data_IF_406411340407
#
_entry.id   IF_406411340407
#
_cell.length_a   1.000
_cell.length_b   1.000
_cell.length_c   1.000
_cell.angle_alpha   90.00
_cell.angle_beta   90.00
_cell.angle_gamma   90.00
#
_symmetry.space_group_name_H-M   'P 1'
#
loop_
_entity.id
_entity.type
_entity.pdbx_description
1 polymer ?
#
# COMPACT_ATOMS: atom_id res chain seq x y z
N UNK A 1 -10.81 -8.21 9.47
CA UNK A 1 -9.86 -7.01 9.11
C UNK A 1 -9.16 -7.13 10.38
N UNK A 2 -8.81 -7.03 11.55
CA UNK A 2 -8.24 -6.78 12.70
C UNK A 2 -7.25 -7.97 12.65
N UNK A 3 -7.64 -9.31 12.38
CA UNK A 3 -7.39 -10.76 12.09
C UNK A 3 -6.27 -10.64 10.99
N UNK A 4 -6.38 -9.87 10.06
CA UNK A 4 -6.03 -9.81 8.99
C UNK A 4 -4.70 -8.59 9.15
N UNK A 5 -4.72 -7.52 9.64
CA UNK A 5 -3.85 -6.91 9.96
C UNK A 5 -2.81 -7.48 10.79
N UNK A 6 -3.65 -7.70 11.57
CA UNK A 6 -2.40 -8.30 12.85
C UNK A 6 -1.65 -9.63 12.52
N UNK A 7 -1.75 -10.28 11.28
CA UNK A 7 -1.15 -11.52 10.62
C UNK A 7 -0.46 -10.83 9.58
N UNK A 8 -0.42 -9.89 9.16
CA UNK A 8 0.46 -8.92 7.77
C UNK A 8 1.35 -8.25 9.19
N UNK A 9 1.38 -7.94 9.56
CA UNK A 9 2.36 -7.02 10.65
C UNK A 9 2.93 -8.30 11.59
N UNK A 10 2.32 -9.53 11.78
CA UNK A 10 3.59 -10.67 12.31
C UNK A 10 4.17 -10.62 11.19
N UNK A 11 3.78 -11.23 9.95
CA UNK A 11 4.74 -11.34 8.97
C UNK A 11 5.98 -10.55 8.41
N UNK A 12 5.45 -9.32 8.98
CA UNK A 12 6.45 -7.55 8.66
C UNK A 12 7.56 -7.60 9.61
N UNK A 13 7.30 -8.32 10.88
CA UNK A 13 7.72 -8.53 12.19
C UNK A 13 8.86 -9.23 11.86
N UNK A 14 8.41 -10.50 11.70
CA UNK A 14 9.22 -11.83 11.16
C UNK A 14 10.09 -11.22 10.37
N UNK A 15 9.95 -11.03 9.07
CA UNK A 15 10.70 -10.85 7.90
C UNK A 15 11.75 -9.62 8.10
N UNK A 16 11.93 -8.52 9.16
CA UNK A 16 12.69 -7.95 9.49
C UNK A 16 13.56 -8.18 10.61
N UNK A 17 13.17 -9.58 11.47
CA UNK A 17 13.93 -10.13 12.30
C UNK A 17 15.05 -10.47 11.39
N UNK A 18 14.55 -11.42 10.96
CA UNK A 18 15.27 -11.99 9.85
C UNK A 18 16.08 -11.33 8.99
N UNK A 19 15.67 -10.17 8.74
CA UNK A 19 16.78 -9.04 7.95
C UNK A 19 18.16 -8.51 8.77
N UNK A 20 17.43 -8.34 10.21
CA UNK A 20 18.43 -7.83 11.03
C UNK A 20 19.33 -8.68 11.39
N UNK A 21 19.11 -9.99 11.93
CA UNK A 21 19.86 -11.23 12.11
C UNK A 21 20.84 -11.31 10.88
N UNK A 22 20.49 -11.80 9.87
CA UNK A 22 21.25 -11.74 8.63
C UNK A 22 22.00 -10.10 8.28
N UNK A 23 21.95 -8.94 8.53
CA UNK A 23 22.63 -7.87 8.72
C UNK A 23 23.94 -8.15 9.70
N UNK A 24 23.81 -8.77 10.74
CA UNK A 24 24.54 -9.01 12.06
C UNK A 24 25.22 -9.88 11.85
N UNK A 25 25.00 -10.83 11.49
CA UNK A 25 25.79 -12.22 11.24
C UNK A 25 27.01 -11.68 9.80
N UNK A 26 26.17 -11.00 8.77
CA UNK A 26 26.99 -9.99 7.62
C UNK A 26 28.28 -8.74 8.04
N UNK A 27 27.53 -7.89 8.61
CA UNK A 27 28.48 -7.04 9.18
C UNK A 27 29.49 -7.56 10.41
N UNK A 28 29.29 -8.72 11.38
CA UNK A 28 30.34 -9.51 12.14
C UNK A 28 31.21 -9.94 11.06
N UNK A 29 30.88 -10.74 9.88
CA UNK A 29 32.08 -11.59 9.32
C UNK A 29 33.00 -10.07 8.58
N UNK A 30 32.51 -9.18 7.87
CA UNK A 30 33.21 -8.09 7.20
C UNK A 30 33.97 -7.65 8.35
N UNK A 31 33.66 -7.57 9.54
CA UNK A 31 34.26 -7.14 10.33
C UNK A 31 35.62 -7.89 11.01
N UNK A 32 35.06 -9.27 10.60
CA UNK A 32 36.14 -9.95 11.48
C UNK A 32 37.45 -9.96 10.43
N UNK A 33 37.10 -9.99 9.06
CA UNK A 33 37.76 -9.78 7.99
C UNK A 33 38.74 -8.79 7.84
N UNK A 34 38.23 -7.64 7.91
CA UNK A 34 38.92 -6.69 8.40
C UNK A 34 39.80 -6.40 9.16
N UNK A 35 39.53 -6.86 10.38
CA UNK A 35 40.48 -6.71 11.59
C UNK A 35 41.53 -7.63 11.32
N UNK A 36 41.90 -9.07 10.49
CA UNK A 36 42.43 -10.10 9.93
C UNK A 36 43.63 -9.06 9.01
N UNK A 37 43.24 -8.13 8.39
CA UNK A 37 43.76 -7.83 7.11
C UNK A 37 44.46 -5.80 8.39
N UNK A 38 44.02 -5.93 8.82
CA UNK A 38 44.16 -4.54 9.77
C UNK A 38 45.76 -5.25 10.28
N UNK A 39 45.28 -6.32 11.22
CA UNK A 39 46.48 -7.16 11.75
C UNK A 39 47.66 -7.68 10.85
N UNK A 40 47.40 -8.29 9.26
CA UNK A 40 48.56 -8.55 8.82
C UNK A 40 49.29 -6.99 7.97
N UNK A 41 48.71 -6.08 7.88
CA UNK A 41 49.24 -4.84 7.57
C UNK A 41 50.32 -4.33 8.44
N UNK A 42 49.63 -4.13 10.01
CA UNK A 42 51.07 -4.08 10.80
C UNK A 42 51.93 -4.99 11.43
N UNK A 43 51.58 -6.29 11.12
CA UNK A 43 52.55 -6.86 10.83
C UNK A 43 53.92 -6.95 10.05
N UNK A 44 53.38 -6.68 8.48
CA UNK A 44 54.26 -6.26 7.46
C UNK A 44 54.93 -4.97 7.72
N UNK A 45 53.86 -3.91 8.51
CA UNK A 45 54.72 -2.83 8.85
C UNK A 45 55.60 -2.61 9.78
N UNK A 46 55.82 -3.78 11.12
CA UNK A 46 56.63 -3.79 12.27
C UNK A 46 57.98 -4.69 11.51
N UNK A 47 57.68 -5.49 10.37
CA UNK A 47 59.06 -6.32 9.80
C UNK A 47 60.01 -4.89 8.92
N UNK A 48 58.76 -4.36 8.09
CA UNK A 48 59.53 -3.36 7.31
C UNK A 48 60.32 -2.31 7.86
N UNK A 49 59.76 -1.83 9.39
CA UNK A 49 60.62 -1.10 9.96
C UNK A 49 62.10 -1.80 10.81
N UNK A 50 62.13 -2.99 10.70
CA UNK A 50 63.32 -3.97 11.43
C UNK A 50 64.53 -3.92 10.85
N UNK A 51 65.63 -4.11 11.20
CA UNK A 51 67.26 -3.89 11.04
C UNK A 51 67.22 -5.51 10.24
N UNK A 52 67.74 -5.27 9.02
CA UNK A 52 67.98 -6.36 7.71
C UNK A 52 68.64 -7.55 8.55
N UNK A 53 69.83 -7.28 8.98
CA UNK A 53 70.03 -8.84 10.07
C UNK A 53 69.01 -9.43 10.50
N UNK A 54 68.32 -8.91 11.44
CA UNK A 54 67.85 -9.63 12.04
C UNK A 54 66.15 -9.96 11.58
N UNK A 55 65.92 -9.62 10.26
CA UNK A 55 64.69 -9.77 9.15
C UNK A 55 64.98 -10.97 8.56
N UNK A 56 66.48 -11.15 7.68
CA UNK A 56 67.33 -12.17 7.34
C UNK A 56 67.74 -13.63 8.28
N UNK A 57 67.59 -13.15 9.73
CA UNK A 57 68.49 -14.02 10.53
C UNK A 57 67.04 -14.92 10.65
N UNK A 58 66.07 -14.89 10.35
CA UNK A 58 64.31 -15.81 10.73
C UNK A 58 64.20 -15.42 11.74
N UNK A 59 63.58 -14.35 12.26
CA UNK A 59 63.08 -13.98 13.11
C UNK A 59 61.23 -14.51 13.02
N UNK A 60 60.50 -15.25 13.77
CA UNK A 60 59.41 -15.77 13.60
C UNK A 60 58.77 -15.66 12.23
N UNK A 61 58.29 -16.73 11.75
CA UNK A 61 57.57 -16.62 10.43
C UNK A 61 56.50 -15.57 10.30
N UNK A 62 56.34 -14.71 9.62
CA UNK A 62 55.55 -13.51 9.06
C UNK A 62 54.38 -14.04 8.86
N UNK A 63 52.86 -13.75 10.39
CA UNK A 63 51.35 -14.64 9.82
C UNK A 63 50.56 -14.34 8.90
N UNK A 64 51.48 -12.75 7.99
CA UNK A 64 50.75 -12.01 7.20
C UNK A 64 50.62 -12.93 6.39
N UNK A 65 50.80 -14.25 5.93
CA UNK A 65 50.41 -15.01 4.57
C UNK A 65 49.14 -16.18 5.13
N UNK A 66 49.01 -16.87 6.38
CA UNK A 66 47.83 -17.13 7.03
C UNK A 66 46.88 -16.23 7.41
N UNK A 67 47.14 -15.36 7.43
CA UNK A 67 45.61 -13.91 7.94
C UNK A 67 45.32 -13.30 6.64
N UNK A 68 46.06 -13.52 5.47
CA UNK A 68 45.66 -12.58 4.32
C UNK A 68 44.38 -13.89 3.22
N UNK A 69 45.19 -14.93 3.61
CA UNK A 69 44.23 -16.38 3.24
C UNK A 69 43.16 -16.85 4.13
N UNK A 70 43.08 -16.50 5.34
CA UNK A 70 41.94 -16.61 6.40
C UNK A 70 40.90 -15.76 5.72
N UNK A 71 41.20 -14.53 5.57
CA UNK A 71 40.45 -12.95 5.18
C UNK A 71 40.12 -13.70 3.75
N UNK A 72 40.70 -13.86 2.32
CA UNK A 72 39.80 -14.72 1.46
C UNK A 72 38.56 -15.37 1.21
N UNK A 73 38.57 -15.78 2.30
CA UNK A 73 36.88 -17.03 2.67
C UNK A 73 35.99 -15.76 2.05
N UNK A 74 35.18 -16.82 1.01
CA UNK A 74 33.98 -16.15 0.86
C UNK A 74 33.19 -15.38 1.66
N UNK A 75 32.36 -13.82 1.79
CA UNK A 75 31.51 -13.42 2.95
C UNK A 75 29.79 -14.39 2.36
N UNK A 76 29.49 -14.51 3.73
CA UNK A 76 28.12 -14.88 3.29
C UNK A 76 27.21 -14.16 2.37
N UNK A 77 26.30 -14.38 2.04
CA UNK A 77 25.06 -13.82 0.57
C UNK A 77 24.40 -13.00 1.38
N UNK A 78 24.74 -11.69 0.78
CA UNK A 78 24.36 -10.12 1.89
C UNK A 78 23.02 -10.35 2.03
N UNK A 79 22.05 -10.80 1.05
CA UNK A 79 19.99 -10.99 1.59
C UNK A 79 20.25 -12.23 0.65
N UNK A 80 19.18 -13.38 1.09
CA UNK A 80 18.80 -14.40 0.55
C UNK A 80 17.68 -14.17 -0.70
N UNK A 81 17.84 -14.95 -1.51
CA UNK A 81 16.85 -14.93 -2.73
C UNK A 81 15.53 -14.43 -1.59
N UNK A 82 15.23 -16.16 -0.86
CA UNK A 82 14.16 -16.20 -0.07
C UNK A 82 12.92 -14.88 0.99
N UNK A 83 14.44 -14.26 1.35
CA UNK A 83 13.65 -13.19 1.88
C UNK A 83 13.46 -12.04 1.20
N UNK A 84 14.11 -11.79 -0.11
CA UNK A 84 13.60 -10.82 -0.86
C UNK A 84 12.40 -11.14 -1.83
N UNK A 85 12.20 -12.36 -1.68
CA UNK A 85 10.77 -13.01 -2.20
C UNK A 85 9.76 -12.58 -1.30
N UNK A 86 9.83 -12.82 -0.48
CA UNK A 86 8.93 -12.77 1.39
C UNK A 86 8.38 -11.44 1.06
N UNK A 87 9.69 -10.26 1.09
CA UNK A 87 9.22 -8.54 1.21
C UNK A 87 8.92 -8.55 0.03
N UNK A 88 9.09 -8.65 -1.33
CA UNK A 88 8.40 -8.19 -2.37
C UNK A 88 6.84 -8.71 -2.46
N UNK A 89 6.35 -10.06 -2.10
CA UNK A 89 5.26 -10.64 -1.69
C UNK A 89 4.32 -9.94 -0.49
N UNK A 90 4.63 -9.42 0.49
CA UNK A 90 4.29 -8.40 1.07
C UNK A 90 4.20 -7.28 0.84
N UNK A 91 4.64 -6.57 -0.02
CA UNK A 91 4.74 -5.14 -0.54
C UNK A 91 3.55 -5.34 -1.85
N UNK A 92 3.46 -6.55 -2.46
CA UNK A 92 2.10 -6.78 -3.23
C UNK A 92 1.09 -7.20 -2.64
N UNK A 93 0.54 -7.43 -1.25
CA UNK A 93 -0.33 -7.51 -0.35
C UNK A 93 -0.68 -6.35 0.30
N UNK A 94 0.44 -5.43 0.41
CA UNK A 94 0.06 -3.85 0.97
C UNK A 94 -0.97 -3.29 -0.33
N UNK A 95 -0.47 -3.36 -1.62
CA UNK A 95 -1.05 -2.37 -2.81
C UNK A 95 -2.32 -2.73 -2.90
N UNK A 96 -2.62 -4.43 -2.73
CA UNK A 96 -3.74 -4.88 -2.71
C UNK A 96 -4.63 -4.39 -1.63
N UNK A 97 -4.92 -4.27 -0.75
CA UNK A 97 -5.14 -3.94 0.54
C UNK A 97 -5.37 -2.36 0.62
N UNK A 98 -4.70 -1.53 0.11
CA UNK A 98 -4.79 -0.14 -0.24
C UNK A 98 -5.45 0.49 -1.20
N UNK A 99 -5.63 -0.54 -2.36
CA UNK A 99 -6.58 -0.15 -3.35
C UNK A 99 -7.82 -0.61 -3.02
N UNK A 100 -8.23 -1.92 -2.40
CA UNK A 100 -9.59 -2.73 -1.65
C UNK A 100 -10.03 -1.04 -0.87
N UNK A 101 -9.23 -0.63 -0.20
CA UNK A 101 -9.77 0.31 1.46
C UNK A 101 -10.28 1.29 -0.02
N UNK A 102 -9.71 2.09 -0.99
CA UNK A 102 -9.30 3.15 -1.91
C UNK A 102 -11.03 2.65 -2.50
N UNK A 103 -11.44 1.75 -3.03
CA UNK A 103 -12.60 1.68 -3.56
C UNK A 103 -13.75 1.69 -3.01
N UNK A 104 -13.74 0.99 -1.15
CA UNK A 104 -14.42 1.07 -0.87
C UNK A 104 -15.08 2.50 0.07
N UNK A 105 -14.07 3.34 0.00
CA UNK A 105 -14.14 4.59 0.52
C UNK A 105 -14.73 5.08 -0.54
N UNK A 106 -14.75 5.06 -1.98
CA UNK A 106 -14.77 5.49 -3.24
C UNK A 106 -16.67 5.34 -3.40
N UNK A 107 -16.85 3.94 -2.62
CA UNK A 107 -18.30 3.53 -2.68
C UNK A 107 -18.98 3.98 -1.54
N UNK A 108 -18.40 4.07 -0.59
CA UNK A 108 -19.34 5.14 1.02
C UNK A 108 -19.30 6.26 0.64
N UNK A 109 -18.62 6.85 -0.11
CA UNK A 109 -19.15 8.15 -0.45
C UNK A 109 -19.96 8.72 -1.43
N UNK A 110 -20.15 7.30 -2.50
CA UNK A 110 -21.35 7.49 -3.42
C UNK A 110 -22.52 7.59 -2.89
N UNK A 111 -22.63 6.36 -1.62
CA UNK A 111 -24.06 5.83 -0.95
C UNK A 111 -23.96 7.03 0.06
N UNK A 112 -23.39 7.78 0.49
CA UNK A 112 -24.04 8.77 1.65
C UNK A 112 -23.90 10.30 0.90
N UNK A 113 -23.87 10.40 -0.40
CA UNK A 113 -24.28 11.33 -1.07
C UNK A 113 -25.47 11.13 -1.82
N UNK A 114 -26.09 10.13 -2.44
CA UNK A 114 -27.17 9.71 -2.24
C UNK A 114 -28.35 9.56 -1.22
N UNK A 115 -27.58 9.30 0.28
CA UNK A 115 -28.56 9.61 1.22
C UNK A 115 -28.54 10.73 2.34
N UNK A 116 -27.60 12.11 1.85
CA UNK A 116 -27.58 13.21 2.46
C UNK A 116 -28.30 14.52 1.36
N UNK A 117 -28.69 14.22 0.08
CA UNK A 117 -29.57 14.59 -0.32
C UNK A 117 -30.55 15.30 1.03
N UNK A 118 -30.69 16.59 1.03
CA UNK A 118 -31.76 16.80 2.22
C UNK A 118 -33.06 16.19 1.95
N UNK A 119 -33.72 15.98 2.08
CA UNK A 119 -35.21 16.00 2.04
C UNK A 119 -35.95 16.85 1.66
N UNK A 120 -35.39 17.31 0.54
CA UNK A 120 -36.23 18.99 -0.35
C UNK A 120 -37.20 17.95 -0.17
N UNK A 121 -38.55 18.53 -0.06
CA UNK A 121 -39.92 18.15 -0.19
C UNK A 121 -40.29 18.61 -1.51
N UNK A 122 -40.18 17.71 -2.56
CA UNK A 122 -40.48 17.99 -3.68
C UNK A 122 -41.73 17.50 -4.06
N UNK A 123 -42.93 18.67 -4.08
CA UNK A 123 -44.30 18.27 -5.11
C UNK A 123 -44.21 18.45 -6.47
N UNK A 124 -44.85 17.27 -7.08
CA UNK A 124 -45.16 17.69 -7.85
C UNK A 124 -46.25 18.61 -8.19
N UNK A 125 -46.34 19.38 -9.92
CA UNK A 125 -46.32 20.35 -10.22
C UNK A 125 -48.11 20.22 -10.90
N UNK A 126 -49.34 20.72 -10.61
CA UNK A 126 -50.08 19.62 -11.16
C UNK A 126 -50.70 20.94 -12.88
N UNK A 127 -50.29 21.92 -12.57
CA UNK A 127 -50.11 23.18 -14.24
C UNK A 127 -49.39 22.07 -15.17
N UNK A 128 -48.20 21.64 -15.22
CA UNK A 128 -47.54 20.98 -15.72
C UNK A 128 -47.81 19.38 -16.26
N UNK A 129 -48.48 19.01 -15.59
CA UNK A 129 -48.65 17.36 -15.40
C UNK A 129 -49.33 17.08 -16.59
N UNK A 130 -49.09 15.61 -17.41
CA UNK A 130 -49.52 15.53 -18.54
C UNK A 130 -50.98 15.09 -18.39
N UNK A 131 -52.22 15.19 -19.05
CA UNK A 131 -53.38 14.66 -18.73
C UNK A 131 -53.77 13.36 -18.43
N UNK A 132 -53.06 12.21 -18.51
CA UNK A 132 -52.55 11.07 -18.74
C UNK A 132 -52.28 10.88 -17.05
N UNK A 133 -51.74 11.82 -16.72
CA UNK A 133 -50.87 11.38 -15.02
C UNK A 133 -52.24 11.97 -13.97
N UNK A 134 -52.55 10.84 -13.59
CA UNK A 134 -53.37 10.91 -11.80
C UNK A 134 -52.22 11.94 -10.51
N UNK A 135 -52.33 12.60 -10.38
CA UNK A 135 -51.39 12.99 -9.50
C UNK A 135 -52.26 12.86 -8.04
N UNK A 136 -51.45 12.35 -6.48
CA UNK A 136 -51.87 12.21 -5.38
C UNK A 136 -52.69 13.37 -4.62
N UNK A 137 -53.40 13.72 -3.94
CA UNK A 137 -53.63 15.27 -3.11
C UNK A 137 -52.47 15.26 -2.12
N UNK A 138 -51.25 14.97 -2.18
CA UNK A 138 -50.32 15.37 -1.40
C UNK A 138 -49.51 16.35 -2.19
N UNK A 139 -49.49 15.59 -3.39
CA UNK A 139 -48.76 16.33 -4.87
C UNK A 139 -47.66 15.19 -4.58
N UNK A 140 -47.17 13.91 -3.96
CA UNK A 140 -46.26 13.35 -3.83
C UNK A 140 -46.24 11.89 -4.60
N UNK A 141 -47.10 11.58 -4.91
CA UNK A 141 -47.35 10.37 -5.95
C UNK A 141 -48.23 10.76 -7.39
N UNK A 142 -47.83 9.85 -8.01
CA UNK A 142 -48.48 10.02 -9.94
C UNK A 142 -48.60 8.74 -10.23
N UNK A 143 -49.46 8.37 -11.21
CA UNK A 143 -50.14 7.25 -11.54
C UNK A 143 -50.54 7.45 -13.14
N UNK A 144 -50.29 6.46 -13.86
CA UNK A 144 -50.74 6.45 -15.09
C UNK A 144 -52.29 6.29 -15.32
N UNK A 145 -53.01 7.20 -15.54
CA UNK A 145 -54.33 6.88 -16.36
C UNK A 145 -54.71 6.10 -17.36
N UNK A 146 -55.48 5.72 -17.44
CA UNK A 146 -55.87 4.70 -18.71
C UNK A 146 -56.42 5.84 -19.48
N UNK A 147 -57.22 7.10 -19.29
CA UNK A 147 -57.84 7.85 -20.24
C UNK A 147 -56.96 9.22 -19.70
N UNK A 148 -57.33 9.98 -21.22
CA UNK A 148 -57.46 11.41 -20.86
C UNK A 148 -57.93 11.61 -19.69
N UNK A 149 -57.41 12.71 -18.72
CA UNK A 149 -57.77 13.38 -17.97
C UNK A 149 -58.45 14.88 -18.45
N UNK A 150 -60.21 15.57 -18.37
CA UNK A 150 -60.34 16.76 -18.58
C UNK A 150 -59.94 17.71 -17.77
N UNK A 151 -58.55 17.87 -17.77
CA UNK A 151 -57.86 19.47 -16.77
C UNK A 151 -57.51 20.71 -17.76
N UNK A 152 -58.30 21.62 -17.26
CA UNK A 152 -57.78 22.69 -17.79
C UNK A 152 -56.09 23.11 -18.76
N UNK A 153 -56.63 23.28 -19.99
CA UNK A 153 -55.50 23.35 -20.88
C UNK A 153 -54.38 24.98 -20.32
N UNK A 154 -53.05 24.47 -20.19
CA UNK A 154 -52.22 25.35 -19.24
C UNK A 154 -51.17 25.28 -20.26
N UNK A 155 -50.40 26.89 -20.19
CA UNK A 155 -49.43 26.94 -21.41
C UNK A 155 -47.97 25.86 -21.08
N UNK A 156 -47.72 25.08 -19.29
CA UNK A 156 -46.62 24.69 -19.12
C UNK A 156 -47.17 23.39 -19.19
N UNK A 157 -48.09 22.52 -19.92
CA UNK A 157 -48.56 21.14 -20.30
C UNK A 157 -47.92 20.22 -20.83
N UNK A 158 -47.63 19.47 -20.29
CA UNK A 158 -46.65 18.61 -21.31
C UNK A 158 -47.75 17.63 -21.98
N UNK A 159 -48.03 17.75 -23.65
CA UNK A 159 -48.66 16.81 -23.96
C UNK A 159 -48.42 15.80 -24.75
N UNK A 160 -47.16 16.03 -25.40
CA UNK A 160 -46.27 15.09 -25.53
C UNK A 160 -45.59 13.73 -24.97
N UNK A 161 -45.59 14.53 -23.86
CA UNK A 161 -45.08 12.94 -22.72
C UNK A 161 -45.57 12.81 -21.78
N UNK A 162 -45.93 11.38 -21.30
CA UNK A 162 -46.33 11.84 -19.68
C UNK A 162 -45.78 11.87 -18.81
N UNK A 163 -45.13 13.09 -18.27
CA UNK A 163 -44.41 13.96 -17.42
C UNK A 163 -44.86 14.78 -16.65
N UNK A 164 -44.28 15.74 -15.65
CA UNK A 164 -44.90 16.51 -14.75
C UNK A 164 -43.28 17.42 -14.05
N UNK A 165 -43.24 18.15 -13.80
CA UNK A 165 -42.25 19.06 -13.46
C UNK A 165 -42.20 18.76 -11.66
N UNK A 166 -41.44 18.27 -11.03
CA UNK A 166 -40.95 18.51 -9.48
C UNK A 166 -40.98 20.44 -8.98
N UNK A 167 -41.44 20.59 -7.98
CA UNK A 167 -41.44 22.17 -7.84
C UNK A 167 -41.19 21.51 -6.22
N UNK A 168 -40.03 23.09 -5.40
CA UNK A 168 -39.37 22.61 -4.28
C UNK A 168 -40.96 23.33 -3.79
N UNK A 169 -41.47 22.37 -2.74
CA UNK A 169 -42.18 22.49 -1.59
C UNK A 169 -41.57 23.41 -0.66
#
# INVERSE_FOLDING_TARGET
LREQEDALLARLDEAHGELAERRGEYVGSVSARRSLLDAAVAEIEKKRDQPDMEFLMGSRPCRCLPSCEAAKAPLPEPVPSALRRRVCSLSETSELVLGALAEFRGKAKQRRGLAAAPDSKVTLDPETANPYLVLSNDGKTLRLGKRHQDLPDAPGRFTGSSSVLGTQG
#
